data_IF_623227817823
#
_entry.id   IF_623227817823
#
_cell.length_a   1.000
_cell.length_b   1.000
_cell.length_c   1.000
_cell.angle_alpha   90.00
_cell.angle_beta   90.00
_cell.angle_gamma   90.00
#
_symmetry.space_group_name_H-M   'P 1'
#
loop_
_entity.id
_entity.type
_entity.pdbx_description
1 polymer ?
#
# COMPACT_ATOMS: atom_id res chain seq x y z
N UNK A 1 -3.24 4.72 -19.28
CA UNK A 1 -4.17 5.17 -18.97
C UNK A 1 -4.42 5.41 -17.58
N UNK A 2 -4.98 6.35 -16.78
CA UNK A 2 -4.72 6.41 -15.60
C UNK A 2 -6.59 6.22 -15.17
N UNK A 3 -7.08 5.46 -14.02
CA UNK A 3 -8.37 5.27 -13.42
C UNK A 3 -9.00 6.47 -13.31
N UNK A 4 -8.50 7.13 -12.80
CA UNK A 4 -9.12 8.76 -12.95
C UNK A 4 -9.73 9.77 -14.45
N UNK A 5 -9.00 9.10 -15.65
CA UNK A 5 -8.85 9.69 -17.01
C UNK A 5 -10.05 8.66 -17.19
N UNK A 6 -10.15 7.63 -16.89
CA UNK A 6 -11.38 6.67 -17.51
C UNK A 6 -12.74 6.97 -16.77
N UNK A 7 -12.59 7.59 -15.13
CA UNK A 7 -13.41 8.18 -14.84
C UNK A 7 -13.98 9.41 -15.03
N UNK A 8 -13.45 10.49 -15.59
CA UNK A 8 -13.64 11.64 -15.92
C UNK A 8 -14.66 11.51 -17.52
N UNK A 9 -13.77 10.78 -18.32
CA UNK A 9 -14.76 10.46 -19.84
C UNK A 9 -15.72 9.86 -19.30
N UNK A 10 -16.13 8.47 -18.45
CA UNK A 10 -17.13 7.71 -18.48
C UNK A 10 -18.49 8.59 -18.31
N UNK A 11 -17.85 9.87 -17.10
CA UNK A 11 -19.13 10.67 -15.93
C UNK A 11 -18.94 12.47 -17.36
N UNK A 12 -18.17 12.45 -18.38
CA UNK A 12 -18.24 13.31 -19.24
C UNK A 12 -19.59 13.86 -19.80
N UNK A 13 -20.36 15.04 -19.19
CA UNK A 13 -22.01 15.55 -19.64
C UNK A 13 -22.60 14.60 -18.33
N UNK A 14 -22.53 14.44 -17.75
CA UNK A 14 -22.91 14.18 -16.43
C UNK A 14 -22.75 14.77 -14.69
N UNK A 15 -21.52 15.28 -14.80
CA UNK A 15 -21.39 15.90 -13.65
C UNK A 15 -19.90 15.94 -13.28
N UNK A 16 -19.48 17.02 -12.08
CA UNK A 16 -17.74 16.39 -11.98
C UNK A 16 -17.57 15.31 -11.21
N UNK A 17 -16.38 15.40 -11.58
CA UNK A 17 -15.62 14.11 -10.83
C UNK A 17 -14.47 14.61 -10.05
N UNK A 18 -14.23 14.03 -8.74
CA UNK A 18 -13.47 14.70 -7.53
C UNK A 18 -12.73 12.78 -7.21
N UNK A 19 -11.83 12.55 -7.33
CA UNK A 19 -10.90 11.53 -6.62
C UNK A 19 -10.47 11.41 -5.36
N UNK A 20 -10.97 10.51 -4.89
CA UNK A 20 -10.49 10.73 -3.05
C UNK A 20 -9.92 9.20 -2.84
N UNK A 21 -9.26 9.25 -1.74
CA UNK A 21 -8.69 7.85 -0.93
C UNK A 21 -8.30 8.26 0.37
N UNK A 22 -9.24 8.04 1.22
CA UNK A 22 -8.80 7.99 2.29
C UNK A 22 -8.03 6.69 2.82
N UNK A 23 -6.50 7.41 3.44
CA UNK A 23 -5.56 6.69 4.05
C UNK A 23 -6.22 5.51 5.51
N UNK A 24 -7.32 5.19 5.66
CA UNK A 24 -7.41 4.42 6.66
C UNK A 24 -8.37 2.98 6.25
N UNK A 25 -7.90 2.34 7.01
CA UNK A 25 -8.60 0.98 6.98
C UNK A 25 -8.37 -0.14 8.19
N UNK A 26 -9.80 -1.05 7.94
CA UNK A 26 -8.68 -2.47 8.57
C UNK A 26 -8.97 -4.01 8.13
N UNK A 27 -8.65 -4.73 8.72
CA UNK A 27 -8.67 -6.33 8.11
C UNK A 27 -10.08 -6.33 8.26
N UNK A 28 -10.99 -5.78 9.03
CA UNK A 28 -12.20 -5.70 9.09
C UNK A 28 -12.88 -5.61 7.97
N UNK A 29 -13.82 -6.13 7.00
CA UNK A 29 -15.27 -5.75 6.08
C UNK A 29 -16.73 -5.59 6.39
N UNK A 30 -16.99 -5.09 5.74
CA UNK A 30 -18.61 -4.75 5.67
C UNK A 30 -18.97 -4.29 6.70
N UNK A 31 -20.71 -3.81 6.62
CA UNK A 31 -21.13 -2.40 7.28
C UNK A 31 -21.45 -2.52 8.63
N UNK A 32 -20.63 -3.99 9.17
CA UNK A 32 -21.20 -4.13 10.75
C UNK A 32 -19.36 -3.78 11.20
N UNK A 33 -18.61 -3.46 10.80
CA UNK A 33 -17.02 -2.91 10.70
C UNK A 33 -17.36 -1.42 11.13
N UNK A 34 -18.42 -0.96 10.30
CA UNK A 34 -18.46 0.62 10.26
C UNK A 34 -18.07 1.24 11.59
N UNK A 35 -16.44 2.14 11.76
CA UNK A 35 -16.37 3.24 12.67
C UNK A 35 -16.68 4.76 12.45
N UNK A 36 -17.56 5.54 13.36
CA UNK A 36 -17.75 6.65 13.02
C UNK A 36 -16.51 7.34 13.51
N UNK A 37 -15.29 7.02 13.80
CA UNK A 37 -13.90 7.79 14.13
C UNK A 37 -12.71 7.27 12.93
N UNK A 38 -13.11 6.24 12.16
CA UNK A 38 -12.86 5.64 10.90
C UNK A 38 -11.43 6.40 10.90
N UNK A 39 -12.33 7.83 10.50
CA UNK A 39 -11.15 8.91 9.35
C UNK A 39 -10.71 9.51 10.35
N UNK A 40 -10.88 9.79 11.85
CA UNK A 40 -10.23 10.84 12.52
C UNK A 40 -9.27 11.22 12.58
N UNK A 41 -8.15 11.95 12.03
CA UNK A 41 -6.89 12.60 12.00
C UNK A 41 -6.17 11.63 11.33
N UNK A 42 -6.87 10.66 10.09
CA UNK A 42 -6.54 10.04 8.80
C UNK A 42 -5.99 10.97 7.70
N UNK A 43 -4.91 10.40 6.66
CA UNK A 43 -4.78 11.60 5.89
C UNK A 43 -6.11 11.25 4.64
N UNK A 44 -6.43 12.30 4.02
CA UNK A 44 -7.37 11.92 2.74
C UNK A 44 -6.59 12.47 1.63
N UNK A 45 -6.22 12.05 0.95
CA UNK A 45 -6.01 12.39 -0.79
C UNK A 45 -6.45 12.79 -1.60
N UNK A 46 -7.00 13.93 -1.99
CA UNK A 46 -7.66 14.25 -3.41
C UNK A 46 -6.45 14.28 -4.30
N UNK A 47 -6.99 14.00 -5.44
CA UNK A 47 -6.41 13.66 -7.04
C UNK A 47 -7.13 14.39 -8.13
N UNK A 48 -6.85 15.98 -7.50
CA UNK A 48 -7.72 16.71 -8.95
C UNK A 48 -6.67 16.68 -10.19
N UNK A 49 -7.55 17.07 -11.30
CA UNK A 49 -6.43 17.05 -12.77
C UNK A 49 -6.95 18.62 -12.85
N UNK A 50 -6.42 19.01 -14.15
CA UNK A 50 -7.15 20.50 -15.28
C UNK A 50 -8.67 20.54 -15.52
N UNK A 51 -9.48 19.18 -15.37
CA UNK A 51 -10.35 18.97 -15.50
C UNK A 51 -11.16 19.16 -14.30
N UNK A 52 -10.81 18.66 -13.60
CA UNK A 52 -11.51 18.90 -11.89
C UNK A 52 -12.20 20.12 -11.54
N UNK A 53 -13.66 20.22 -11.44
CA UNK A 53 -14.32 21.52 -10.82
C UNK A 53 -14.06 22.12 -9.54
N UNK A 54 -13.63 22.96 -9.81
CA UNK A 54 -13.33 23.42 -8.42
C UNK A 54 -14.36 23.77 -7.26
N UNK A 55 -15.43 23.99 -7.53
CA UNK A 55 -16.28 24.03 -6.59
C UNK A 55 -16.92 22.75 -6.02
N UNK A 56 -16.61 21.11 -6.78
CA UNK A 56 -17.19 20.13 -6.61
C UNK A 56 -15.81 19.81 -5.35
N UNK A 57 -14.65 20.24 -6.26
CA UNK A 57 -13.30 19.46 -5.16
C UNK A 57 -13.75 20.56 -3.49
N UNK A 58 -13.94 21.48 -3.90
CA UNK A 58 -13.76 22.41 -2.09
C UNK A 58 -14.85 21.73 -1.03
N UNK A 59 -16.34 21.46 -2.11
CA UNK A 59 -17.32 20.11 -1.41
C UNK A 59 -16.50 18.88 -0.78
N UNK A 60 -15.94 18.63 -1.91
CA UNK A 60 -15.56 17.22 -1.47
C UNK A 60 -14.52 17.51 -0.19
N UNK A 61 -13.53 18.15 -0.04
CA UNK A 61 -12.74 18.37 1.09
C UNK A 61 -13.58 18.70 2.01
N UNK A 62 -14.57 19.53 2.26
CA UNK A 62 -15.55 20.06 3.17
C UNK A 62 -16.05 18.86 3.92
N UNK A 63 -16.10 17.73 2.85
CA UNK A 63 -16.75 16.54 3.68
C UNK A 63 -16.08 15.78 4.23
N UNK A 64 -14.64 15.49 3.81
CA UNK A 64 -13.61 15.29 4.27
C UNK A 64 -13.09 15.40 5.49
N UNK A 65 -12.68 17.02 5.87
CA UNK A 65 -12.38 17.78 6.30
C UNK A 65 -13.26 17.78 7.79
N UNK A 66 -14.60 17.62 7.35
CA UNK A 66 -15.68 17.33 8.26
C UNK A 66 -15.87 15.87 8.94
N UNK A 67 -15.80 15.26 8.59
CA UNK A 67 -15.20 13.67 9.58
C UNK A 67 -13.98 13.57 10.00
N UNK A 68 -13.21 14.82 9.87
CA UNK A 68 -11.79 15.00 10.87
C UNK A 68 -10.88 14.53 9.67
N UNK A 69 -10.52 13.99 8.70
CA UNK A 69 -9.34 13.60 7.58
C UNK A 69 -8.56 14.73 7.62
N UNK A 70 -7.44 14.65 7.69
CA UNK A 70 -6.39 15.46 6.98
C UNK A 70 -6.23 15.84 5.89
N UNK A 71 -6.93 17.02 5.14
CA UNK A 71 -6.88 16.25 3.51
C UNK A 71 -5.95 17.36 2.54
N UNK A 72 -5.00 16.23 1.76
CA UNK A 72 -4.02 16.55 1.17
C UNK A 72 -4.05 16.53 -0.42
N UNK A 73 -3.79 17.44 -1.51
CA UNK A 73 -3.98 17.19 -2.93
C UNK A 73 -2.55 16.73 -3.35
N UNK A 74 -2.78 16.04 -4.81
CA UNK A 74 -1.95 15.75 -5.50
C UNK A 74 -1.91 15.21 -6.82
N UNK A 75 -1.68 15.20 -7.82
CA UNK A 75 -1.63 14.72 -9.09
C UNK A 75 -2.11 13.03 -9.13
N UNK A 76 -3.02 12.55 -9.90
CA UNK A 76 -2.91 11.10 -9.95
C UNK A 76 -1.86 10.13 -9.72
N UNK A 77 -1.29 10.30 -10.89
CA UNK A 77 0.34 10.00 -11.05
C UNK A 77 1.15 9.97 -9.79
N UNK A 78 1.51 11.25 -8.75
CA UNK A 78 2.08 10.86 -7.78
C UNK A 78 1.39 9.99 -6.80
N UNK A 79 -0.01 10.17 -6.38
CA UNK A 79 -0.32 9.48 -5.68
C UNK A 79 -0.30 7.85 -6.15
N UNK A 80 -0.31 6.99 -7.22
CA UNK A 80 -0.30 6.07 -7.72
C UNK A 80 1.30 4.89 -7.38
N UNK A 81 2.38 6.63 -7.83
CA UNK A 81 3.74 5.94 -7.87
C UNK A 81 3.98 6.18 -5.87
N UNK A 82 3.21 6.95 -5.02
CA UNK A 82 3.70 6.74 -3.43
C UNK A 82 2.56 5.55 -3.19
N UNK A 83 1.50 5.05 -3.56
CA UNK A 83 0.96 3.94 -2.57
C UNK A 83 1.56 2.85 -3.36
N UNK A 84 2.10 2.93 -4.74
CA UNK A 84 2.60 1.53 -5.21
C UNK A 84 4.11 0.73 -4.10
N UNK A 85 4.22 2.02 -3.89
CA UNK A 85 5.51 1.63 -2.75
C UNK A 85 5.36 1.75 -1.30
N UNK A 86 4.45 2.12 -0.57
CA UNK A 86 4.06 2.29 0.33
C UNK A 86 2.78 1.59 0.71
N UNK A 87 1.87 1.02 0.09
CA UNK A 87 0.72 -0.13 0.35
C UNK A 87 0.85 -1.18 -0.26
N UNK A 88 0.58 -0.90 -1.66
CA UNK A 88 0.38 -1.82 -3.13
C UNK A 88 1.39 -3.15 -2.35
N UNK A 89 2.73 -2.77 -3.07
CA UNK A 89 3.76 -3.56 -2.52
C UNK A 89 4.07 -3.68 -1.50
N UNK A 90 3.90 -3.80 -0.15
CA UNK A 90 3.69 -4.33 0.92
C UNK A 90 2.58 -5.72 0.98
N UNK A 91 1.45 -5.63 0.40
CA UNK A 91 0.84 -6.39 -0.10
C UNK A 91 0.94 -7.20 -0.73
N UNK A 92 1.85 -7.27 -1.76
CA UNK A 92 2.04 -8.19 -2.94
C UNK A 92 3.17 -9.34 -2.00
N UNK A 93 3.85 -8.69 -1.08
CA UNK A 93 5.36 -9.12 -0.94
C UNK A 93 4.85 -9.81 0.47
N UNK A 94 3.51 -9.77 1.38
CA UNK A 94 2.90 -10.80 2.25
C UNK A 94 2.53 -11.78 1.48
N UNK A 95 1.82 -11.58 0.49
CA UNK A 95 1.32 -12.57 -0.37
C UNK A 95 2.24 -13.68 -1.03
N UNK A 96 3.29 -13.06 -1.30
CA UNK A 96 4.75 -14.01 -1.82
C UNK A 96 5.27 -14.69 -0.65
N UNK A 97 5.78 -14.31 0.31
CA UNK A 97 5.92 -14.70 1.46
C UNK A 97 5.04 -15.46 2.26
N UNK A 98 4.21 -15.68 2.27
CA UNK A 98 3.07 -16.89 2.78
C UNK A 98 2.88 -18.15 2.12
N UNK A 99 3.38 -17.67 0.36
CA UNK A 99 2.98 -18.55 -0.82
C UNK A 99 4.49 -19.40 -0.89
N UNK A 100 5.43 -18.71 -0.12
CA UNK A 100 7.06 -18.81 -0.44
C UNK A 100 7.19 -20.42 0.80
N UNK A 101 6.56 -19.78 1.70
CA UNK A 101 6.48 -20.95 3.24
C UNK A 101 5.58 -21.72 3.29
N UNK A 102 3.94 -21.29 3.08
CA UNK A 102 3.08 -22.11 3.31
C UNK A 102 3.07 -23.48 2.63
N UNK A 103 3.75 -24.18 1.61
CA UNK A 103 3.67 -25.58 1.25
C UNK A 103 5.18 -26.08 1.78
N UNK A 104 5.82 -25.23 2.21
CA UNK A 104 7.29 -25.87 2.55
C UNK A 104 6.96 -27.27 4.04
N UNK A 105 7.40 -28.24 3.74
CA UNK A 105 7.65 -29.35 4.72
C UNK A 105 9.24 -30.12 4.75
N UNK A 106 9.78 -29.44 5.75
CA UNK A 106 11.28 -29.83 6.44
C UNK A 106 11.31 -30.86 7.48
N UNK A 107 11.70 -32.00 6.88
CA UNK A 107 11.89 -33.44 8.03
C UNK A 107 10.59 -34.10 8.21
N UNK A 108 9.91 -33.50 7.59
CA UNK A 108 8.16 -34.12 7.93
C UNK A 108 7.31 -32.78 8.64
N UNK A 109 8.22 -31.77 8.77
CA UNK A 109 7.16 -30.73 9.44
C UNK A 109 6.80 -29.96 8.47
N UNK A 110 5.94 -28.94 8.63
CA UNK A 110 5.16 -27.83 7.68
C UNK A 110 5.88 -27.03 8.40
N UNK A 111 6.65 -25.93 7.56
CA UNK A 111 6.84 -24.69 8.18
C UNK A 111 6.21 -23.47 8.81
N UNK A 112 4.85 -23.84 8.14
CA UNK A 112 3.77 -23.12 8.95
C UNK A 112 3.76 -22.96 10.22
N UNK A 113 3.47 -24.44 10.84
CA UNK A 113 3.81 -24.88 12.27
C UNK A 113 4.38 -24.47 13.47
N UNK A 114 5.69 -23.74 12.49
CA UNK A 114 6.59 -23.08 13.40
C UNK A 114 7.20 -21.38 13.42
N UNK A 115 5.42 -20.97 12.49
CA UNK A 115 5.44 -19.98 12.44
C UNK A 115 5.57 -18.25 13.64
N UNK A 116 6.37 -17.92 13.52
CA UNK A 116 6.28 -16.97 15.23
C UNK A 116 5.66 -15.56 14.95
N UNK A 117 5.81 -14.43 15.77
CA UNK A 117 5.25 -13.38 15.42
C UNK A 117 5.44 -12.86 14.49
N UNK A 118 6.53 -12.74 14.70
CA UNK A 118 7.05 -12.20 12.92
C UNK A 118 6.59 -12.25 12.11
N UNK A 119 6.45 -13.22 11.69
CA UNK A 119 6.06 -13.94 10.49
C UNK A 119 4.24 -13.87 10.72
N UNK A 120 3.54 -13.80 11.37
CA UNK A 120 2.24 -13.60 11.72
C UNK A 120 2.08 -11.76 11.35
N UNK A 121 2.57 -11.19 11.53
CA UNK A 121 3.00 -9.57 11.88
C UNK A 121 2.92 -9.20 10.30
N UNK A 122 4.40 -9.65 9.59
CA UNK A 122 4.42 -9.47 8.22
C UNK A 122 3.97 -10.01 7.11
N UNK A 123 2.52 -10.94 7.45
CA UNK A 123 1.76 -11.42 6.77
C UNK A 123 0.12 -10.92 7.03
N UNK A 124 -0.02 -10.46 8.28
CA UNK A 124 -0.79 -9.73 8.40
C UNK A 124 -2.09 -9.56 7.51
N UNK A 125 -1.14 -8.40 6.28
CA UNK A 125 -2.08 -7.67 5.17
C UNK A 125 -2.35 -8.90 4.53
N UNK A 126 -1.85 -10.02 4.39
CA UNK A 126 -2.12 -11.18 3.22
C UNK A 126 -3.24 -11.95 3.28
N UNK A 127 -3.87 -11.11 4.80
CA UNK A 127 -5.73 -12.15 5.23
C UNK A 127 -6.64 -10.78 4.07
N UNK A 128 -6.08 -10.26 3.41
CA UNK A 128 -7.31 -9.61 2.99
C UNK A 128 -7.20 -10.11 1.67
N UNK A 129 -8.89 -9.38 0.85
CA UNK A 129 -9.49 -9.93 0.12
C UNK A 129 -8.63 -10.06 -1.77
N UNK A 130 -8.64 -11.20 -2.01
CA UNK A 130 -7.66 -11.41 -3.28
C UNK A 130 -8.08 -10.62 -4.72
N UNK A 131 -9.04 -10.82 -4.18
CA UNK A 131 -10.20 -9.97 -6.22
C UNK A 131 -9.79 -8.65 -5.54
N UNK A 132 -10.05 -7.53 -4.59
CA UNK A 132 -9.91 -6.53 -4.52
C UNK A 132 -8.21 -6.03 -4.69
N UNK A 133 -7.10 -6.85 -4.47
CA UNK A 133 -5.62 -6.61 -4.28
C UNK A 133 -5.88 -7.14 -5.79
N UNK A 134 -6.29 -7.37 -6.70
CA UNK A 134 -5.77 -7.90 -7.62
C UNK A 134 -5.82 -6.72 -8.89
N UNK A 135 -7.23 -6.34 -8.34
CA UNK A 135 -8.07 -5.05 -8.98
C UNK A 135 -7.30 -3.69 -8.90
N UNK A 136 -6.36 -3.21 -7.49
CA UNK A 136 -5.32 -2.69 -7.48
C UNK A 136 -3.80 -2.73 -7.99
N UNK A 137 -3.65 -4.12 -7.88
CA UNK A 137 -2.41 -4.48 -8.67
C UNK A 137 -2.76 -4.10 -9.85
N UNK A 138 -3.50 -4.77 -10.77
CA UNK A 138 -3.80 -4.17 -12.11
C UNK A 138 -3.97 -2.68 -12.67
N UNK A 139 -4.61 -2.05 -11.56
CA UNK A 139 -4.83 -0.68 -11.96
C UNK A 139 -3.82 0.10 -11.95
N UNK A 140 -2.43 -0.51 -11.44
CA UNK A 140 -1.40 0.62 -10.58
C UNK A 140 -0.37 -0.14 -10.93
N UNK A 141 -0.60 -1.25 -11.80
CA UNK A 141 0.29 -2.13 -12.86
C UNK A 141 1.93 -1.79 -13.24
N UNK A 142 2.04 -0.37 -13.79
CA UNK A 142 3.13 0.09 -14.37
C UNK A 142 4.10 0.55 -12.89
N UNK A 143 3.54 1.73 -11.87
CA UNK A 143 4.40 1.76 -10.80
C UNK A 143 4.19 0.54 -10.30
N UNK A 144 3.30 -0.49 -9.74
CA UNK A 144 3.56 -1.09 -9.06
C UNK A 144 4.92 -2.21 -9.75
N UNK A 145 5.07 -2.70 -11.13
CA UNK A 145 6.20 -3.05 -11.80
C UNK A 145 7.26 -2.43 -10.92
N UNK A 146 7.67 -1.08 -11.09
CA UNK A 146 8.69 -0.57 -11.07
C UNK A 146 9.06 -0.55 -9.32
N UNK A 147 8.05 -0.55 -8.42
CA UNK A 147 8.23 -0.53 -6.83
C UNK A 147 8.66 -2.46 -6.82
N UNK A 148 7.77 -3.32 -7.62
CA UNK A 148 8.58 -4.74 -7.55
C UNK A 148 10.10 -4.64 -8.13
N UNK A 149 10.32 -4.30 -8.84
CA UNK A 149 12.11 -4.20 -9.59
C UNK A 149 12.82 -3.51 -8.74
N UNK A 150 12.63 -2.13 -7.77
CA UNK A 150 13.06 -1.59 -6.53
C UNK A 150 13.52 -2.75 -5.69
N UNK A 151 12.56 -3.57 -5.11
CA UNK A 151 12.37 -4.65 -3.96
C UNK A 151 13.18 -5.49 -4.42
N UNK A 152 13.26 -5.96 -5.53
CA UNK A 152 14.04 -7.26 -6.18
C UNK A 152 15.31 -6.96 -5.89
N UNK A 153 15.67 -5.79 -6.46
CA UNK A 153 17.31 -5.25 -6.56
C UNK A 153 17.72 -5.44 -5.01
N UNK A 154 17.00 -4.91 -4.00
CA UNK A 154 17.09 -4.86 -3.01
C UNK A 154 17.22 -6.40 -2.15
N UNK A 155 16.54 -7.30 -2.76
CA UNK A 155 16.84 -8.57 -2.24
C UNK A 155 17.90 -9.39 -2.66
N UNK A 156 17.92 -9.31 -4.06
CA UNK A 156 19.45 -9.65 -4.77
C UNK A 156 20.14 -9.47 -3.98
N UNK A 157 20.91 -8.04 -3.30
CA UNK A 157 21.64 -7.66 -2.91
C UNK A 157 21.65 -8.68 -1.39
N UNK A 158 21.06 -8.51 -0.85
CA UNK A 158 21.02 -9.60 0.33
C UNK A 158 21.11 -10.78 0.80
N UNK A 159 20.44 -11.55 -0.70
CA UNK A 159 21.23 -12.46 -1.20
C UNK A 159 22.29 -13.08 -1.20
N UNK A 160 22.89 -12.25 -2.11
CA UNK A 160 24.52 -11.67 -1.98
C UNK A 160 25.64 -11.90 -1.09
N UNK A 161 24.87 -11.15 -0.44
CA UNK A 161 25.81 -10.50 0.94
C UNK A 161 25.63 -12.06 1.89
N UNK A 162 24.53 -12.47 1.74
CA UNK A 162 24.43 -13.93 2.73
C UNK A 162 25.19 -14.84 2.11
N UNK A 163 25.07 -15.53 0.50
CA UNK A 163 25.92 -16.46 0.16
C UNK A 163 26.88 -16.59 -0.20
N UNK A 164 27.56 -14.96 0.17
CA UNK A 164 28.99 -14.61 0.09
C UNK A 164 29.47 -14.82 1.68
N UNK A 165 28.81 -14.94 2.51
CA UNK A 165 28.96 -14.97 3.79
C UNK A 165 29.43 -13.67 4.08
N UNK A 166 29.48 -12.22 3.60
CA UNK A 166 30.14 -11.34 4.43
C UNK A 166 29.23 -10.63 5.62
N UNK A 167 29.86 -10.66 6.55
CA UNK A 167 28.86 -10.43 7.71
C UNK A 167 28.93 -8.90 8.30
N UNK A 168 30.27 -7.93 7.55
CA UNK A 168 29.92 -6.65 7.82
C UNK A 168 29.41 -6.15 6.42
N UNK A 169 29.24 -6.13 5.24
CA UNK A 169 28.46 -5.75 4.52
C UNK A 169 26.67 -6.11 4.51
N UNK A 170 26.46 -7.66 5.19
CA UNK A 170 24.97 -7.77 5.78
C UNK A 170 24.34 -6.92 6.72
N UNK A 171 25.57 -6.56 8.08
CA UNK A 171 25.31 -5.57 8.92
C UNK A 171 24.98 -4.25 8.93
N UNK A 172 26.07 -3.88 7.45
CA UNK A 172 25.42 -1.95 6.79
C UNK A 172 24.32 -2.25 6.48
N UNK A 173 23.84 -3.08 5.56
CA UNK A 173 22.51 -3.13 4.63
C UNK A 173 21.15 -3.02 5.92
N UNK A 174 21.53 -4.35 6.64
CA UNK A 174 20.51 -4.17 7.74
C UNK A 174 19.93 -2.76 8.52
N UNK A 175 21.57 -2.35 8.72
CA UNK A 175 21.75 -1.30 9.64
C UNK A 175 21.06 0.51 8.62
N UNK A 176 21.39 0.13 7.84
CA UNK A 176 20.67 1.39 6.46
C UNK A 176 19.11 0.93 6.71
N UNK A 177 18.82 -0.28 6.84
CA UNK A 177 17.26 -0.42 6.59
C UNK A 177 16.58 -0.07 8.13
N UNK A 178 17.29 -0.22 8.90
CA UNK A 178 16.60 0.03 10.58
C UNK A 178 16.59 1.47 10.42
N UNK A 179 18.16 2.51 10.31
CA UNK A 179 18.07 3.84 10.36
C UNK A 179 16.66 4.47 9.46
N UNK A 180 16.36 3.72 8.10
CA UNK A 180 14.96 4.56 7.23
C UNK A 180 14.13 3.94 8.27
N UNK A 181 13.50 3.15 8.81
CA UNK A 181 12.43 2.37 9.44
C UNK A 181 12.37 3.81 11.10
N UNK A 182 13.32 3.95 11.46
CA UNK A 182 13.28 5.31 12.31
C UNK A 182 12.63 6.98 12.13
N UNK A 183 12.72 6.56 10.58
CA UNK A 183 12.34 7.86 10.72
C UNK A 183 10.38 7.72 10.05
N UNK A 184 9.85 6.49 10.28
CA UNK A 184 8.66 6.84 9.92
C UNK A 184 8.25 7.63 11.19
N UNK A 185 7.09 8.70 10.92
CA UNK A 185 6.94 9.71 11.69
C UNK A 185 5.87 8.70 12.25
N UNK A 186 5.51 8.34 14.02
CA UNK A 186 4.10 7.89 14.44
C UNK A 186 2.84 9.28 14.22
N UNK A 187 1.87 8.39 13.76
CA UNK A 187 0.65 9.28 13.80
C UNK A 187 0.58 8.85 15.27
N UNK A 188 1.18 10.14 16.19
CA UNK A 188 0.42 10.01 17.48
C UNK A 188 -0.70 11.24 17.58
#
# INVERSE_FOLDING_TARGET
>A
QTLVAELEAAWAGVGPVVGAHPIAGSEASGAGAARADLFRGRRCILTPTPATDRAALARVRALWEGVGARVEEMPPAVHDELLARVSHLPHLLAYALVAAVGEQTIAGRRALDYAGTGFRDTTRVAASPAELWCDIALANAPALGAALGEFRAVLDRLERLVGARDAAGLAAALAAARALRGRLRGEE
#
